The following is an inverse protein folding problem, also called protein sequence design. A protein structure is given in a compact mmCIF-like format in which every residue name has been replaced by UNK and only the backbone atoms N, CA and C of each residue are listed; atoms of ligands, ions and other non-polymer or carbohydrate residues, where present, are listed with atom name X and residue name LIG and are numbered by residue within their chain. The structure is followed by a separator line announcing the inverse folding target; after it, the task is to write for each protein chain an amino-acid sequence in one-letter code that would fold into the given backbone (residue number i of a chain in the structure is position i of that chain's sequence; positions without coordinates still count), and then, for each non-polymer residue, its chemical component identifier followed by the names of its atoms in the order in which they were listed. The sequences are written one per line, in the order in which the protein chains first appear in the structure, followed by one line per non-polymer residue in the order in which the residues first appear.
data_IF_891843075710
#
_entry.id   IF_891843075710
#
_cell.length_a   1.000
_cell.length_b   1.000
_cell.length_c   1.000
_cell.angle_alpha   90.00
_cell.angle_beta   90.00
_cell.angle_gamma   90.00
#
_symmetry.space_group_name_H-M   'P 1'
#
loop_
_entity.id
_entity.type
_entity.pdbx_description
1 polymer ?
#
# COMPACT_ATOMS: atom_id res chain seq x y z
N UNK A 1 -17.71 -0.88 -16.50
CA UNK A 1 -16.75 0.05 -15.50
C UNK A 1 -15.73 -0.38 -15.54
N UNK A 2 -14.52 -0.03 -15.83
CA UNK A 2 -13.46 -0.64 -15.97
C UNK A 2 -12.39 -0.81 -14.74
N UNK A 3 -11.79 -1.95 -14.32
CA UNK A 3 -11.01 -2.04 -12.93
C UNK A 3 -10.35 -0.67 -12.49
N UNK A 4 -9.85 0.04 -13.49
CA UNK A 4 -8.97 1.28 -13.13
C UNK A 4 -10.24 2.20 -12.88
N UNK A 5 -11.52 2.40 -13.52
CA UNK A 5 -12.17 3.23 -12.19
C UNK A 5 -12.38 2.99 -10.92
N UNK A 6 -12.37 1.85 -10.51
CA UNK A 6 -12.21 1.43 -9.33
C UNK A 6 -11.02 1.58 -8.53
N UNK A 7 -10.25 0.68 -8.76
CA UNK A 7 -8.91 0.81 -8.23
C UNK A 7 -8.66 2.29 -8.04
N UNK A 8 -8.50 3.08 -8.80
CA UNK A 8 -8.25 4.40 -9.06
C UNK A 8 -8.22 5.38 -7.53
N UNK A 9 -9.94 5.40 -7.15
CA UNK A 9 -10.15 6.26 -5.70
C UNK A 9 -9.81 5.51 -4.29
N UNK A 10 -10.06 3.92 -4.41
CA UNK A 10 -9.40 3.08 -3.85
C UNK A 10 -7.80 3.66 -3.18
N UNK A 11 -7.13 3.25 -4.29
CA UNK A 11 -5.56 3.44 -4.22
C UNK A 11 -5.10 4.91 -3.66
N UNK A 12 -6.10 5.86 -4.47
CA UNK A 12 -5.25 7.54 -4.23
C UNK A 12 -5.65 7.54 -2.67
N UNK A 13 -7.15 7.23 -2.06
CA UNK A 13 -7.37 7.14 -0.34
C UNK A 13 -6.27 6.42 0.24
N UNK A 14 -6.13 5.62 -0.01
CA UNK A 14 -5.12 4.62 1.01
C UNK A 14 -4.16 5.02 0.81
N UNK A 15 -2.90 5.21 -0.41
CA UNK A 15 -1.76 5.99 -0.50
C UNK A 15 -1.47 7.20 -0.10
N UNK A 16 -2.59 7.83 0.58
CA UNK A 16 -2.25 9.11 0.85
C UNK A 16 -1.67 9.67 0.15
N UNK A 17 -2.29 10.26 -1.11
CA UNK A 17 -1.59 11.25 -2.24
C UNK A 17 -1.91 12.36 -2.00
N UNK A 18 -3.33 13.07 -1.66
CA UNK A 18 -4.28 14.02 -1.72
C UNK A 18 -4.37 14.44 0.14
N UNK A 19 -4.05 13.72 0.95
CA UNK A 19 -4.54 13.77 2.02
C UNK A 19 -3.15 13.33 3.09
N UNK A 20 -3.17 13.88 4.59
CA UNK A 20 -1.93 13.29 5.53
C UNK A 20 -2.79 12.26 6.16
N UNK A 21 -2.27 10.96 6.53
CA UNK A 21 -2.32 9.75 7.09
C UNK A 21 -2.64 10.81 9.04
N UNK A 22 -3.59 9.74 8.71
CA UNK A 22 -4.16 9.52 10.38
C UNK A 22 -2.49 9.48 11.39
N UNK A 23 -2.87 10.64 12.48
CA UNK A 23 -1.96 10.09 13.97
C UNK A 23 -2.29 8.86 14.56
N UNK A 24 -0.69 8.43 14.70
CA UNK A 24 -0.75 7.06 15.72
C UNK A 24 0.62 7.25 16.06
N UNK A 25 0.75 6.34 17.32
CA UNK A 25 1.80 6.15 18.11
C UNK A 25 2.81 5.12 17.57
N UNK A 26 3.83 5.66 17.46
CA UNK A 26 4.83 5.07 16.44
C UNK A 26 5.68 3.81 16.99
N UNK A 27 5.44 2.72 16.28
CA UNK A 27 5.75 1.60 16.69
C UNK A 27 7.42 1.30 16.95
N UNK A 28 7.76 0.73 17.86
CA UNK A 28 9.34 0.94 18.14
C UNK A 28 9.90 -0.41 17.44
N UNK A 29 9.06 -0.86 16.70
CA UNK A 29 9.87 -1.82 15.89
C UNK A 29 10.56 -1.36 14.43
N UNK A 30 9.98 0.16 14.50
CA UNK A 30 11.01 0.89 12.98
C UNK A 30 11.65 1.85 13.40
N UNK A 31 12.27 1.32 14.38
CA UNK A 31 13.47 1.80 14.78
C UNK A 31 14.78 0.38 14.66
N UNK A 32 14.60 -0.47 14.50
CA UNK A 32 15.48 -1.49 14.40
C UNK A 32 14.96 -2.02 13.30
N UNK A 33 13.90 -2.13 12.35
CA UNK A 33 13.73 -3.09 11.18
C UNK A 33 14.47 -2.23 10.60
N UNK A 34 15.39 -3.75 9.41
CA UNK A 34 16.19 -3.22 8.08
C UNK A 34 14.87 -2.42 7.34
N UNK A 35 16.00 -1.85 6.27
CA UNK A 35 15.33 -0.77 4.78
C UNK A 35 14.25 -2.17 4.59
N UNK A 36 13.11 -1.91 3.27
CA UNK A 36 12.59 -3.04 2.64
C UNK A 36 13.56 -3.09 1.52
N UNK A 37 13.79 -4.33 1.38
CA UNK A 37 14.67 -5.18 0.41
C UNK A 37 13.91 -5.10 -0.96
N UNK A 38 14.57 -4.50 -2.05
CA UNK A 38 13.86 -4.65 -3.78
C UNK A 38 13.49 -6.21 -4.04
N UNK A 39 12.66 -5.82 -4.68
CA UNK A 39 12.01 -7.54 -5.12
C UNK A 39 11.89 -8.95 -4.58
N UNK A 40 12.05 -8.44 -2.65
CA UNK A 40 11.17 -9.24 -1.39
C UNK A 40 10.08 -9.03 -1.13
N UNK A 41 8.92 -9.98 -0.99
CA UNK A 41 7.34 -9.38 -0.10
C UNK A 41 7.88 -9.42 1.05
N UNK A 42 8.04 -8.71 1.70
CA UNK A 42 8.11 -8.18 3.27
C UNK A 42 6.77 -9.10 3.73
N UNK A 43 6.56 -9.39 4.54
CA UNK A 43 5.55 -10.39 5.19
C UNK A 43 5.44 -9.76 7.09
N UNK A 44 4.31 -9.29 7.01
CA UNK A 44 3.52 -8.90 8.52
C UNK A 44 2.43 -9.77 9.03
N UNK A 45 3.00 -10.71 9.92
CA UNK A 45 2.18 -11.53 10.77
C UNK A 45 1.76 -11.37 12.31
N UNK A 46 0.72 -11.50 12.44
CA UNK A 46 0.17 -11.37 13.77
C UNK A 46 -1.23 -11.66 13.90
N UNK A 47 -2.04 -11.90 15.43
CA UNK A 47 -3.22 -11.63 15.92
C UNK A 47 -3.87 -10.50 15.63
N UNK A 48 -5.63 -10.53 15.08
CA UNK A 48 -6.58 -9.69 15.35
C UNK A 48 -6.05 -8.90 16.17
N UNK A 49 -6.49 -7.71 15.78
CA UNK A 49 -6.43 -6.22 16.53
C UNK A 49 -4.53 -5.72 16.86
N UNK A 50 -3.83 -6.87 16.78
CA UNK A 50 -2.47 -6.14 17.41
C UNK A 50 -1.94 -4.68 16.26
N UNK A 51 -2.32 -4.73 15.44
CA UNK A 51 -2.61 -3.61 14.76
C UNK A 51 -1.41 -3.50 13.56
N UNK A 52 -1.27 -4.91 13.16
CA UNK A 52 -0.47 -4.72 11.64
C UNK A 52 -0.61 -3.82 10.53
N UNK A 53 -1.88 -3.28 10.10
CA UNK A 53 -2.42 -2.35 9.66
C UNK A 53 -1.93 -0.66 9.76
N UNK A 54 -2.00 -0.64 11.25
CA UNK A 54 -1.17 0.26 11.29
C UNK A 54 0.57 0.83 11.55
N UNK A 55 1.12 -1.06 11.28
CA UNK A 55 2.37 -0.76 11.28
C UNK A 55 2.68 -0.93 9.55
N UNK A 56 1.92 -1.14 8.46
CA UNK A 56 2.29 -1.13 7.38
C UNK A 56 2.34 0.33 7.26
N UNK A 57 0.95 0.79 7.39
CA UNK A 57 0.64 2.51 7.15
C UNK A 57 2.16 3.16 7.65
N UNK A 58 2.84 3.04 8.81
CA UNK A 58 3.49 3.83 9.32
C UNK A 58 5.16 3.11 8.80
N UNK A 59 5.03 2.04 7.81
CA UNK A 59 6.66 1.80 7.31
C UNK A 59 6.05 2.84 5.83
N UNK A 60 5.39 2.75 5.14
CA UNK A 60 5.02 3.75 4.19
C UNK A 60 5.45 5.24 4.01
N UNK A 61 4.68 5.78 6.09
CA UNK A 61 4.86 6.80 6.35
C UNK A 61 6.29 7.01 6.23
N UNK A 62 7.21 6.43 7.58
CA UNK A 62 8.71 6.99 8.11
C UNK A 62 9.42 6.35 7.45
N UNK A 63 9.43 5.54 6.41
CA UNK A 63 10.37 5.30 5.21
C UNK A 63 10.50 6.27 4.19
N UNK A 64 11.71 6.69 4.27
CA UNK A 64 11.97 8.45 3.49
C UNK A 64 11.45 7.62 1.80
N UNK A 65 10.40 7.09 1.32
CA UNK A 65 9.97 6.61 -0.01
C UNK A 65 9.54 7.34 -0.62
N UNK A 66 9.42 8.29 -2.22
CA UNK A 66 9.14 8.76 -2.90
C UNK A 66 7.39 8.38 -2.58
N UNK A 67 6.59 9.84 -2.24
CA UNK A 67 5.04 9.12 -2.21
C UNK A 67 4.19 8.88 -2.96
N UNK A 68 4.77 9.51 -3.92
CA UNK A 68 4.05 9.58 -5.68
C UNK A 68 4.63 7.97 -6.30
N UNK A 69 5.12 6.88 -5.47
CA UNK A 69 5.51 5.64 -5.79
C UNK A 69 5.14 4.57 -4.84
N UNK A 70 4.33 5.35 -4.06
CA UNK A 70 3.95 4.14 -2.90
C UNK A 70 2.39 3.97 -3.10
N UNK A 71 2.12 2.71 -3.19
CA UNK A 71 0.55 2.13 -3.39
C UNK A 71 0.15 1.02 -2.06
N UNK A 72 -0.75 1.96 -2.04
CA UNK A 72 -1.43 1.06 -0.66
C UNK A 72 -2.74 0.44 -0.99
N UNK A 73 -2.75 -0.85 -1.10
CA UNK A 73 -4.46 -1.33 -1.30
C UNK A 73 -4.77 -2.22 -0.19
N UNK A 74 -6.28 -1.33 0.79
CA UNK A 74 -7.02 -2.32 1.66
C UNK A 74 -8.12 -2.93 0.93
N UNK A 75 -7.68 -4.45 0.85
CA UNK A 75 -8.74 -5.05 0.21
C UNK A 75 -9.61 -5.10 1.26
N UNK A 76 -9.62 -5.14 2.26
CA UNK A 76 -11.34 -4.82 2.89
C UNK A 76 -12.25 -3.96 2.82
N UNK A 77 -11.38 -3.22 2.40
CA UNK A 77 -12.25 -1.48 1.73
C UNK A 77 -13.67 -2.37 0.90
N UNK A 78 -14.54 -1.87 1.19
CA UNK A 78 -15.94 -2.07 0.27
C UNK A 78 -15.94 -2.12 -1.30
N UNK A 79 -15.41 -0.81 -1.67
CA UNK A 79 -15.59 -0.56 -2.74
C UNK A 79 -14.51 -1.88 -3.54
N UNK A 80 -13.99 -2.27 -3.42
CA UNK A 80 -13.16 -3.76 -3.80
C UNK A 80 -14.03 -5.32 -3.51
N UNK A 81 -14.83 -5.30 -3.09
CA UNK A 81 -15.99 -6.27 -2.99
C UNK A 81 -16.04 -7.26 -3.87
N UNK A 82 -16.91 -6.78 -4.86
CA UNK A 82 -17.09 -7.58 -5.88
C UNK A 82 -15.57 -7.27 -7.24
N UNK A 83 -14.83 -7.22 -7.03
CA UNK A 83 -13.67 -7.31 -7.67
C UNK A 83 -12.29 -8.12 -7.08
N UNK A 84 -12.67 -8.74 -6.11
CA UNK A 84 -11.70 -9.52 -5.17
C UNK A 84 -11.55 -10.88 -6.16
N UNK A 85 -11.11 -10.89 -7.20
CA UNK A 85 -10.63 -12.25 -8.24
C UNK A 85 -9.00 -12.02 -8.16
N UNK A 86 -8.07 -12.75 -8.78
CA UNK A 86 -6.93 -13.13 -9.23
C UNK A 86 -6.21 -12.13 -9.73
N UNK A 87 -6.83 -11.44 -10.94
CA UNK A 87 -6.49 -10.37 -11.64
C UNK A 87 -6.48 -9.17 -11.12
N UNK A 88 -6.76 -9.34 -10.01
CA UNK A 88 -6.97 -7.48 -9.36
C UNK A 88 -5.24 -7.38 -8.60
N UNK A 89 -4.39 -8.35 -8.72
CA UNK A 89 -2.93 -7.94 -8.52
C UNK A 89 -2.34 -7.52 -9.86
N UNK A 90 -2.76 -8.04 -11.05
CA UNK A 90 -2.04 -7.63 -12.16
C UNK A 90 -2.97 -5.91 -12.46
N UNK A 91 -3.89 -5.58 -12.25
CA UNK A 91 -4.70 -4.74 -12.19
C UNK A 91 -4.25 -3.54 -11.05
N UNK A 92 -3.53 -3.62 -10.26
CA UNK A 92 -2.69 -3.03 -9.03
C UNK A 92 -1.20 -2.53 -9.68
N UNK A 93 -0.59 -3.57 -10.48
CA UNK A 93 0.47 -3.52 -11.07
C UNK A 93 0.63 -2.00 -12.27
N UNK A 94 -0.66 -2.95 -13.08
CA UNK A 94 -0.56 -1.97 -14.35
C UNK A 94 -1.11 -0.74 -13.83
N UNK A 95 -1.70 -0.29 -13.10
CA UNK A 95 -2.47 0.85 -12.34
C UNK A 95 -1.07 2.27 -12.00
N UNK A 96 -0.49 0.97 -11.03
CA UNK A 96 1.11 1.62 -10.67
C UNK A 96 1.77 2.02 -11.71
N UNK A 97 2.31 0.90 -12.91
CA UNK A 97 2.88 1.37 -14.22
C UNK A 97 2.52 2.54 -14.79
N UNK A 98 1.11 2.47 -15.22
CA UNK A 98 0.54 3.73 -15.68
C UNK A 98 0.29 5.21 -15.35
N UNK A 99 1.42 5.40 -14.05
CA UNK A 99 1.41 6.71 -12.84
C UNK A 99 2.69 6.81 -12.94
N UNK A 100 3.81 6.26 -13.77
CA UNK A 100 5.23 6.64 -13.65
C UNK A 100 6.28 6.33 -14.68
N UNK A 101 7.25 6.55 -14.79
CA UNK A 101 8.27 5.89 -15.76
C UNK A 101 8.92 4.74 -15.61
N UNK A 102 9.15 3.47 -16.50
CA UNK A 102 9.59 2.27 -16.90
C UNK A 102 10.28 1.97 -15.31
N UNK A 103 11.12 3.23 -15.42
CA UNK A 103 12.84 2.85 -14.68
C UNK A 103 12.84 2.99 -12.93
N UNK A 104 11.49 3.32 -12.52
CA UNK A 104 11.68 3.82 -10.92
C UNK A 104 10.85 2.96 -10.12
N UNK A 105 11.52 2.35 -9.12
CA UNK A 105 10.72 1.65 -8.13
C UNK A 105 9.89 1.94 -7.58
N UNK A 106 8.57 0.97 -7.41
CA UNK A 106 7.32 1.02 -6.96
C UNK A 106 7.04 0.42 -5.84
N UNK A 107 6.29 0.86 -4.59
CA UNK A 107 6.47 -0.05 -3.43
C UNK A 107 4.84 -0.03 -3.32
N UNK A 108 4.59 -1.27 -3.19
CA UNK A 108 2.81 -1.76 -2.64
C UNK A 108 3.11 -2.42 -1.06
N UNK A 109 1.89 -1.81 -0.86
CA UNK A 109 1.28 -2.09 0.79
C UNK A 109 0.16 -2.89 0.56
N UNK A 110 0.23 -4.31 0.68
CA UNK A 110 -1.13 -4.58 0.62
C UNK A 110 -1.51 -4.98 1.92
N UNK A 111 -2.77 -4.91 2.29
CA UNK A 111 -3.39 -5.02 3.50
C UNK A 111 -4.80 -5.78 3.69
#
# INVERSE_FOLDING_TARGET
MTYQDLLLPVIEDWSYFKRKPDKSIERTVLRTHPELQPDLATVIQGVRRCGKSTLLSQIMMKRKLPRDRCFFVNFEDPRLSDALDPNLLDSIVAFADSKGGDSEPRYFFLD
#
